data_IF_652080608670
#
_entry.id   IF_652080608670
#
_cell.length_a   1.000
_cell.length_b   1.000
_cell.length_c   1.000
_cell.angle_alpha   90.00
_cell.angle_beta   90.00
_cell.angle_gamma   90.00
#
_symmetry.space_group_name_H-M   'P 1'
#
loop_
_entity.id
_entity.type
_entity.pdbx_description
1 polymer ?
#
# COMPACT_ATOMS: atom_id res chain seq x y z
N UNK A 1 43.27 -5.35 26.09
CA UNK A 1 42.70 -5.97 26.06
C UNK A 1 43.14 -6.81 25.14
N UNK A 2 42.97 -8.00 25.16
CA UNK A 2 43.17 -8.97 23.48
C UNK A 2 41.95 -8.68 22.92
N UNK A 3 42.28 -8.38 21.60
CA UNK A 3 41.59 -8.49 20.35
C UNK A 3 40.73 -10.04 20.35
N UNK A 4 38.98 -10.08 20.53
CA UNK A 4 38.86 -11.25 20.29
C UNK A 4 38.51 -11.42 18.90
N UNK A 5 39.23 -12.14 18.19
CA UNK A 5 39.00 -12.49 16.60
C UNK A 5 38.05 -13.49 16.53
N UNK A 6 37.13 -13.84 16.37
CA UNK A 6 35.81 -14.53 15.92
C UNK A 6 36.08 -14.90 14.33
N UNK A 7 36.85 -16.20 14.05
CA UNK A 7 36.59 -16.70 12.56
C UNK A 7 35.70 -17.50 12.33
N UNK A 8 35.27 -17.11 11.25
CA UNK A 8 33.98 -17.88 10.42
C UNK A 8 34.19 -18.47 9.20
N UNK A 9 33.69 -19.15 8.67
CA UNK A 9 33.24 -19.22 7.10
C UNK A 9 32.71 -18.97 6.11
N UNK A 10 33.97 -17.93 5.26
CA UNK A 10 33.26 -16.64 4.17
C UNK A 10 31.83 -17.04 3.76
N UNK A 11 31.47 -19.04 2.95
CA UNK A 11 30.29 -18.92 2.71
C UNK A 11 29.10 -19.04 3.74
N UNK A 12 29.47 -19.20 4.69
CA UNK A 12 27.94 -19.33 6.09
C UNK A 12 27.80 -17.83 6.33
N UNK A 13 28.99 -17.27 6.53
CA UNK A 13 28.62 -15.64 6.41
C UNK A 13 27.58 -14.95 5.36
N UNK A 14 28.14 -15.24 4.36
CA UNK A 14 27.50 -15.13 3.32
C UNK A 14 26.10 -15.63 3.09
N UNK A 15 25.98 -16.42 3.15
CA UNK A 15 24.92 -16.98 3.67
C UNK A 15 23.59 -16.87 3.80
N UNK A 16 24.18 -16.73 5.38
CA UNK A 16 23.35 -15.47 6.48
C UNK A 16 23.02 -14.68 6.24
N UNK A 17 23.82 -13.61 5.81
CA UNK A 17 23.48 -12.58 5.95
C UNK A 17 22.51 -12.09 4.53
N UNK A 18 22.79 -12.64 3.54
CA UNK A 18 22.11 -12.62 2.28
C UNK A 18 20.69 -13.38 2.67
N UNK A 19 20.03 -14.91 3.24
CA UNK A 19 19.13 -14.80 3.73
C UNK A 19 18.32 -13.88 4.63
N UNK A 20 18.89 -13.36 5.67
CA UNK A 20 18.60 -12.44 6.61
C UNK A 20 18.04 -11.16 5.70
N UNK A 21 18.71 -10.19 4.73
CA UNK A 21 18.13 -9.52 4.41
C UNK A 21 17.29 -9.53 3.42
N UNK A 22 17.40 -10.94 2.60
CA UNK A 22 15.95 -11.25 1.57
C UNK A 22 14.87 -11.31 2.41
N UNK A 23 15.06 -12.04 3.70
CA UNK A 23 13.73 -12.54 4.43
C UNK A 23 13.15 -11.14 4.71
N UNK A 24 13.75 -10.01 5.28
CA UNK A 24 13.63 -8.66 5.56
C UNK A 24 12.94 -7.74 4.60
N UNK A 25 13.18 -7.99 3.52
CA UNK A 25 12.76 -7.43 2.42
C UNK A 25 11.44 -7.94 1.57
N UNK A 26 11.40 -9.20 1.57
CA UNK A 26 10.29 -9.75 1.43
C UNK A 26 9.24 -9.26 2.39
N UNK A 27 9.35 -9.92 3.65
CA UNK A 27 8.12 -10.17 4.86
C UNK A 27 8.21 -8.21 4.69
N UNK A 28 8.77 -7.01 5.30
CA UNK A 28 8.87 -6.38 5.97
C UNK A 28 9.25 -4.95 5.29
N UNK A 29 9.09 -5.14 3.78
CA UNK A 29 9.49 -4.10 2.45
C UNK A 29 8.57 -3.76 1.76
N UNK A 30 8.84 -5.16 0.79
CA UNK A 30 7.99 -4.90 -0.56
C UNK A 30 7.23 -5.22 -0.55
N UNK A 31 6.82 -6.19 -0.17
CA UNK A 31 5.26 -6.46 -0.86
C UNK A 31 4.57 -6.75 0.34
N UNK A 32 2.92 -6.01 -0.18
CA UNK A 32 2.08 -5.82 0.74
C UNK A 32 1.47 -6.99 1.63
N UNK A 33 0.59 -7.06 2.64
CA UNK A 33 0.05 -7.91 4.06
C UNK A 33 -1.38 -7.89 2.88
N UNK A 34 -1.66 -9.50 2.90
CA UNK A 34 -2.87 -9.53 2.13
C UNK A 34 -4.16 -9.02 2.76
N UNK A 35 -4.29 -9.07 4.05
CA UNK A 35 -5.21 -8.62 5.08
C UNK A 35 -5.60 -7.32 5.00
N UNK A 36 -4.87 -6.41 4.63
CA UNK A 36 -5.16 -4.91 4.68
C UNK A 36 -4.53 -4.43 3.47
N UNK A 37 -3.74 -5.04 2.71
CA UNK A 37 -3.05 -4.54 1.78
C UNK A 37 -2.19 -3.22 1.54
N UNK A 38 -1.43 -3.30 2.50
CA UNK A 38 -0.87 -2.40 2.85
C UNK A 38 0.94 -2.62 3.19
N UNK A 39 1.69 -1.89 2.43
CA UNK A 39 3.09 -1.91 3.11
C UNK A 39 3.58 -1.21 4.52
N UNK A 40 4.48 -2.17 4.83
CA UNK A 40 5.27 -1.59 6.44
C UNK A 40 5.21 -0.11 6.52
N UNK A 41 5.39 0.85 5.56
CA UNK A 41 5.52 2.21 5.55
C UNK A 41 4.39 2.53 5.58
N UNK A 42 3.49 2.14 4.24
CA UNK A 42 2.63 2.67 4.62
C UNK A 42 1.25 2.80 5.42
N UNK A 43 1.60 1.46 6.37
CA UNK A 43 0.49 1.24 7.14
C UNK A 43 1.25 2.35 8.71
N UNK A 44 2.68 2.28 9.58
CA UNK A 44 3.03 3.03 9.54
C UNK A 44 2.67 5.10 9.43
N UNK A 45 2.69 5.27 8.02
CA UNK A 45 2.32 6.55 8.00
C UNK A 45 0.72 6.57 8.24
N UNK A 46 0.11 6.08 7.85
CA UNK A 46 -1.14 6.34 8.35
C UNK A 46 -1.71 5.89 9.96
N UNK A 47 -1.01 5.27 10.48
CA UNK A 47 -0.56 5.05 11.89
C UNK A 47 -0.35 6.12 12.65
N UNK A 48 0.68 6.43 11.94
CA UNK A 48 1.21 7.54 13.06
C UNK A 48 0.12 9.26 12.26
N UNK A 49 -0.40 9.18 11.40
CA UNK A 49 -1.62 10.37 11.24
C UNK A 49 -2.51 10.39 12.16
N UNK A 50 -2.94 8.89 12.92
CA UNK A 50 -3.71 8.65 13.49
C UNK A 50 -3.67 8.87 14.83
N UNK A 51 -2.15 8.97 14.67
CA UNK A 51 -1.89 9.07 16.74
C UNK A 51 -1.52 10.30 16.85
N UNK A 52 -1.36 11.41 15.87
CA UNK A 52 -1.68 13.16 15.61
C UNK A 52 -2.61 13.46 15.44
N UNK A 53 -3.77 12.93 15.33
CA UNK A 53 -4.81 13.11 15.41
C UNK A 53 -5.13 14.31 14.31
N UNK A 54 -4.54 13.93 13.24
CA UNK A 54 -4.55 14.38 12.18
C UNK A 54 -5.92 14.21 10.76
N UNK A 55 -7.05 14.10 11.95
CA UNK A 55 -8.70 13.72 11.26
C UNK A 55 -9.06 14.57 10.27
N UNK A 56 -10.08 13.97 9.47
CA UNK A 56 -10.23 14.45 8.26
C UNK A 56 -11.06 15.94 8.39
N UNK A 57 -11.70 16.27 9.57
CA UNK A 57 -12.42 17.54 10.19
C UNK A 57 -11.24 18.57 11.15
N UNK A 58 -10.24 18.26 11.34
CA UNK A 58 -9.05 18.64 11.64
C UNK A 58 -8.41 19.52 10.43
N UNK A 59 -7.44 21.08 11.06
CA UNK A 59 -6.99 21.49 9.57
C UNK A 59 -5.37 20.52 9.30
N UNK A 60 -4.76 20.75 8.07
CA UNK A 60 -3.50 19.91 7.64
C UNK A 60 -2.61 20.80 8.72
N UNK A 61 -1.89 20.02 8.75
CA UNK A 61 0.17 19.79 9.05
C UNK A 61 0.85 19.85 8.14
N UNK A 62 2.51 20.13 8.39
CA UNK A 62 3.57 20.11 7.52
C UNK A 62 3.74 18.70 7.87
N UNK A 63 4.05 18.51 6.06
CA UNK A 63 4.45 17.02 5.92
C UNK A 63 5.39 16.27 6.91
N UNK A 64 6.64 17.45 6.92
CA UNK A 64 7.49 17.37 7.45
C UNK A 64 7.55 16.59 9.04
N UNK A 65 7.05 17.01 9.88
CA UNK A 65 6.27 16.42 10.95
C UNK A 65 5.27 15.24 10.85
N UNK A 66 4.35 14.95 9.96
CA UNK A 66 4.48 13.13 9.95
C UNK A 66 5.63 12.22 9.37
N UNK A 67 6.32 12.56 8.63
CA UNK A 67 7.60 12.01 8.30
C UNK A 67 8.42 12.01 9.72
N UNK A 68 8.52 12.90 10.61
CA UNK A 68 9.71 13.25 11.91
C UNK A 68 9.00 12.32 12.49
N UNK A 69 7.71 12.07 13.10
CA UNK A 69 6.74 11.48 14.00
C UNK A 69 6.77 9.75 13.80
N UNK A 70 6.28 9.74 12.12
CA UNK A 70 6.36 8.17 11.49
C UNK A 70 8.43 7.94 11.70
N UNK A 71 9.27 8.36 11.61
CA UNK A 71 10.79 8.19 11.25
C UNK A 71 10.93 7.64 12.68
N UNK A 72 10.63 8.97 13.46
CA UNK A 72 11.34 8.89 15.05
C UNK A 72 10.63 7.51 16.05
N UNK A 73 9.17 7.33 15.76
CA UNK A 73 8.06 5.85 16.57
C UNK A 73 8.48 4.83 15.51
N UNK A 74 8.48 4.49 14.19
CA UNK A 74 7.89 3.51 13.59
C UNK A 74 8.77 2.58 12.68
N UNK A 75 9.48 4.09 11.92
CA UNK A 75 10.20 3.92 10.29
C UNK A 75 11.54 3.78 10.78
N UNK A 76 12.22 3.24 11.19
CA UNK A 76 13.87 3.77 11.44
C UNK A 76 14.69 3.63 9.81
N UNK A 77 14.23 4.24 9.03
CA UNK A 77 14.49 4.40 7.23
C UNK A 77 14.17 5.45 7.10
N UNK A 78 15.25 6.62 6.22
CA UNK A 78 15.24 7.60 5.46
C UNK A 78 13.86 8.22 5.12
N UNK A 79 14.22 9.78 5.19
CA UNK A 79 12.32 10.45 5.42
C UNK A 79 12.14 10.98 4.56
N UNK A 80 12.90 10.82 3.11
CA UNK A 80 12.69 11.04 1.40
C UNK A 80 11.89 9.36 0.81
N UNK A 81 11.98 7.95 2.19
CA UNK A 81 11.19 6.80 1.79
C UNK A 81 9.39 7.35 2.13
N UNK A 82 9.82 7.90 3.63
CA UNK A 82 8.70 8.07 3.89
C UNK A 82 7.20 9.37 3.46
N UNK A 83 8.22 10.23 3.27
CA UNK A 83 7.53 11.72 2.40
C UNK A 83 7.19 11.13 1.16
N UNK A 84 8.07 10.19 0.19
CA UNK A 84 7.41 9.93 -0.90
C UNK A 84 5.74 9.25 -0.68
N UNK A 85 6.15 8.15 0.00
CA UNK A 85 5.02 7.32 0.59
C UNK A 85 3.32 8.27 1.25
N UNK A 86 3.39 8.88 1.82
CA UNK A 86 2.81 10.12 1.79
C UNK A 86 2.63 10.75 0.64
N UNK A 87 2.89 11.40 -0.40
CA UNK A 87 2.56 11.69 -1.76
C UNK A 87 2.09 10.45 -2.26
N UNK A 88 2.41 9.72 -2.30
CA UNK A 88 1.77 8.52 -3.25
C UNK A 88 0.57 8.16 -2.70
N UNK A 89 0.19 8.50 -1.63
CA UNK A 89 -0.97 7.78 -0.81
C UNK A 89 -1.98 9.21 -0.43
N UNK A 90 -1.75 10.18 -1.31
CA UNK A 90 -2.40 11.38 -1.79
C UNK A 90 -2.91 11.38 -3.50
N UNK A 91 -1.92 10.99 -3.99
CA UNK A 91 -2.46 10.94 -5.43
C UNK A 91 -3.21 10.41 -5.99
N UNK A 92 -4.25 10.64 -6.40
CA UNK A 92 -5.16 10.34 -7.20
C UNK A 92 -5.36 9.32 -8.45
N UNK A 93 -4.58 9.56 -9.04
CA UNK A 93 -3.75 9.69 -10.40
C UNK A 93 -2.81 8.16 -10.18
N UNK A 94 -2.86 7.54 -9.27
CA UNK A 94 -1.60 7.21 -8.83
C UNK A 94 -2.20 5.63 -7.91
N UNK A 95 -3.20 5.31 -6.90
CA UNK A 95 -4.14 4.98 -6.53
C UNK A 95 -5.52 5.16 -6.63
N UNK A 96 -6.25 3.09 -6.65
CA UNK A 96 -7.67 3.68 -6.86
C UNK A 96 -8.51 4.67 -6.08
N UNK A 97 -7.81 4.37 -4.77
CA UNK A 97 -8.42 5.50 -4.07
C UNK A 97 -7.87 6.28 -2.86
N UNK A 98 -7.07 7.35 -2.92
CA UNK A 98 -6.16 7.99 -1.87
C UNK A 98 -6.56 8.02 -0.95
N UNK A 99 -5.33 7.93 0.05
CA UNK A 99 -5.83 8.11 1.58
C UNK A 99 -5.37 8.62 2.52
N UNK A 100 -4.92 10.31 1.85
CA UNK A 100 -4.37 11.31 2.73
C UNK A 100 -5.10 12.27 1.28
N UNK A 101 -5.50 13.49 2.11
CA UNK A 101 -5.46 14.89 2.02
C UNK A 101 -4.55 15.96 2.00
N UNK A 102 -4.23 15.96 0.77
CA UNK A 102 -3.12 16.98 0.79
C UNK A 102 -3.28 18.37 0.41
N UNK A 103 -2.71 19.50 1.08
CA UNK A 103 -2.31 20.94 0.61
C UNK A 103 -1.26 21.31 0.19
N UNK A 104 -1.08 21.99 -1.00
CA UNK A 104 0.25 22.54 -1.61
C UNK A 104 0.39 21.54 -3.00
N UNK A 105 1.94 21.69 -3.39
CA UNK A 105 2.36 21.15 -5.17
C UNK A 105 2.26 19.32 -4.02
N UNK A 106 1.66 18.55 -4.65
CA UNK A 106 1.82 16.59 -4.30
C UNK A 106 2.53 16.00 -5.57
N UNK A 107 2.74 17.02 -6.71
CA UNK A 107 3.08 16.90 -8.00
C UNK A 107 1.99 16.36 -9.02
N UNK A 108 2.51 15.94 -9.99
CA UNK A 108 1.31 16.13 -10.90
C UNK A 108 1.07 14.64 -12.42
N UNK A 109 0.20 13.99 -12.91
CA UNK A 109 0.30 13.09 -13.76
C UNK A 109 1.23 13.24 -14.87
N UNK A 110 2.28 14.20 -14.85
CA UNK A 110 2.59 14.86 -16.12
C UNK A 110 4.04 14.57 -15.83
N UNK A 111 4.49 14.00 -14.87
CA UNK A 111 5.63 13.53 -14.03
C UNK A 111 6.35 14.50 -13.23
N UNK A 112 5.52 15.66 -12.64
CA UNK A 112 6.14 16.49 -11.73
C UNK A 112 6.11 15.81 -10.54
N UNK A 113 7.53 15.63 -9.59
CA UNK A 113 7.61 15.78 -8.51
C UNK A 113 6.86 16.58 -7.31
N UNK A 114 6.40 16.33 -6.27
CA UNK A 114 6.32 16.70 -4.92
C UNK A 114 6.74 18.23 -4.84
N UNK A 115 6.54 18.93 -4.36
CA UNK A 115 7.24 20.31 -3.87
C UNK A 115 8.14 19.43 -2.40
N UNK A 116 8.76 20.04 -1.92
CA UNK A 116 9.85 19.64 -0.54
C UNK A 116 8.34 19.56 0.76
N UNK A 117 8.55 18.70 1.92
CA UNK A 117 7.80 18.02 2.88
C UNK A 117 7.83 19.27 3.64
N UNK A 118 8.76 20.67 3.55
CA UNK A 118 8.17 21.48 4.44
C UNK A 118 7.14 22.92 3.79
N UNK A 119 6.83 22.63 2.89
CA UNK A 119 5.83 23.32 2.32
C UNK A 119 4.68 22.52 1.63
N UNK A 120 4.55 21.31 1.82
CA UNK A 120 3.02 20.79 1.47
C UNK A 120 2.47 20.57 3.02
N UNK A 121 1.57 20.11 3.25
CA UNK A 121 0.29 19.88 4.48
C UNK A 121 -0.16 18.77 3.83
N UNK A 122 -0.86 17.81 5.08
CA UNK A 122 -1.61 16.66 5.25
C UNK A 122 -2.41 16.30 6.21
N UNK A 123 -3.22 15.59 5.63
CA UNK A 123 -4.64 15.24 7.16
C UNK A 123 -5.06 13.76 6.29
N UNK A 124 -5.75 13.02 6.71
CA UNK A 124 -6.74 11.73 6.68
C UNK A 124 -7.95 12.11 6.19
N UNK A 125 -7.99 11.66 4.81
CA UNK A 125 -9.80 11.33 4.74
C UNK A 125 -10.02 10.94 5.24
N UNK A 126 -11.66 11.59 5.15
CA UNK A 126 -12.54 10.64 5.99
C UNK A 126 -12.83 9.03 5.58
N UNK A 127 -12.88 8.67 4.37
CA UNK A 127 -12.56 7.63 4.11
C UNK A 127 -11.93 6.66 5.10
N UNK A 128 -10.13 6.84 4.93
CA UNK A 128 -9.30 6.05 5.60
C UNK A 128 -9.58 6.43 7.12
N UNK A 129 -10.15 7.36 7.73
CA UNK A 129 -10.33 7.09 8.90
C UNK A 129 -11.20 6.64 9.54
N UNK A 130 -12.48 6.42 8.66
CA UNK A 130 -13.97 5.62 9.05
C UNK A 130 -13.42 4.08 8.59
N UNK A 131 -12.72 3.40 7.68
CA UNK A 131 -12.34 2.06 7.03
C UNK A 131 -10.83 1.48 7.24
N UNK A 132 -10.34 2.42 7.07
CA UNK A 132 -8.94 1.91 7.47
C UNK A 132 -8.25 1.44 9.24
N UNK A 133 -9.00 3.21 10.03
CA UNK A 133 -8.42 3.24 11.16
C UNK A 133 -9.34 2.94 12.20
N UNK A 134 -10.39 3.17 11.93
CA UNK A 134 -11.64 3.02 12.84
C UNK A 134 -11.55 1.41 14.06
N UNK A 135 -12.07 1.65 14.81
CA UNK A 135 -11.96 0.83 16.37
C UNK A 135 -10.52 0.27 16.65
N UNK A 136 -9.58 0.76 16.17
CA UNK A 136 -7.69 0.15 16.68
C UNK A 136 -7.94 0.41 18.21
N UNK A 137 -8.89 1.17 18.89
CA UNK A 137 -8.74 0.93 20.44
C UNK A 137 -9.81 -0.08 21.00
N UNK A 138 -10.31 -0.78 20.32
CA UNK A 138 -10.86 -1.84 20.41
C UNK A 138 -10.93 -3.41 20.87
N UNK A 139 -8.97 -3.80 20.78
CA UNK A 139 -8.59 -4.85 20.35
C UNK A 139 -8.83 -5.24 19.26
N UNK A 140 -9.01 -4.90 18.05
CA UNK A 140 -9.52 -5.73 16.57
C UNK A 140 -8.19 -5.98 16.06
N UNK A 141 -7.27 -5.88 16.26
CA UNK A 141 -5.49 -6.38 15.98
C UNK A 141 -4.67 -6.50 17.17
N UNK A 142 -3.61 -7.22 16.55
CA UNK A 142 -2.60 -7.56 17.76
C UNK A 142 -1.63 -5.74 17.10
N UNK A 143 -1.17 -5.55 18.54
CA UNK A 143 0.06 -4.93 18.35
C UNK A 143 1.30 -5.17 18.81
N UNK A 144 2.33 -4.67 17.87
CA UNK A 144 3.89 -5.47 18.49
C UNK A 144 4.32 -4.11 18.46
N UNK A 145 5.78 -4.84 19.05
CA UNK A 145 6.93 -3.48 19.48
C UNK A 145 7.82 -2.83 18.25
N UNK A 146 7.59 -1.62 18.71
CA UNK A 146 8.00 -0.74 17.75
C UNK A 146 9.96 -1.10 17.33
N UNK A 147 10.66 -0.67 16.43
CA UNK A 147 11.93 -1.08 16.49
C UNK A 147 12.91 -0.83 17.71
N UNK A 148 12.49 -0.27 18.95
CA UNK A 148 13.50 0.16 19.68
C UNK A 148 12.60 -0.46 21.45
N UNK A 149 11.74 -1.12 20.88
CA UNK A 149 10.61 -1.40 21.54
C UNK A 149 9.98 -0.49 23.21
N UNK A 150 9.85 0.90 22.48
CA UNK A 150 9.10 2.17 23.26
C UNK A 150 8.19 2.24 23.21
N UNK A 151 7.71 2.05 21.74
CA UNK A 151 6.18 2.52 21.21
C UNK A 151 5.73 0.85 20.83
N UNK A 152 4.07 1.01 20.55
CA UNK A 152 3.72 -0.34 20.29
C UNK A 152 2.72 0.56 18.29
N UNK A 153 2.92 -0.48 17.76
CA UNK A 153 2.57 -0.33 16.47
C UNK A 153 1.74 -1.60 15.75
N UNK A 154 0.23 -1.27 14.87
CA UNK A 154 -0.41 -2.53 14.78
C UNK A 154 0.48 -2.92 13.53
N UNK A 155 -0.05 -4.68 13.45
CA UNK A 155 0.96 -5.68 12.60
C UNK A 155 0.04 -5.40 11.62
N UNK A 156 -1.13 -5.33 11.57
CA UNK A 156 -2.07 -4.95 10.12
C UNK A 156 -3.28 -3.88 10.73
N UNK A 157 -3.37 -3.15 9.58
CA UNK A 157 -4.63 -2.22 10.26
C UNK A 157 -5.98 -3.01 9.85
N UNK A 158 -7.16 -2.67 10.68
CA UNK A 158 -8.47 -2.98 10.60
C UNK A 158 -9.48 -2.97 9.34
N UNK A 159 -8.50 -2.60 8.20
CA UNK A 159 -9.44 -2.47 7.36
C UNK A 159 -10.50 -3.04 6.61
N UNK A 160 -11.96 -2.19 6.60
CA UNK A 160 -13.11 -2.51 6.00
C UNK A 160 -13.50 -2.58 5.23
N UNK A 161 -12.33 -2.89 4.18
CA UNK A 161 -12.65 -3.53 2.37
C UNK A 161 -11.83 -3.59 2.21
N UNK A 162 -11.77 -4.80 0.68
CA UNK A 162 -10.70 -5.46 0.30
C UNK A 162 -9.50 -4.69 -0.86
N UNK A 163 -8.66 -3.46 0.46
CA UNK A 163 -7.75 -2.03 0.15
C UNK A 163 -6.47 -3.32 -1.46
N UNK A 164 -6.55 -4.09 -0.41
CA UNK A 164 -5.76 -5.09 -1.55
C UNK A 164 -5.92 -4.78 -3.61
N UNK A 165 -7.45 -5.54 -3.48
CA UNK A 165 -7.62 -5.30 -5.16
C UNK A 165 -8.18 -4.17 -5.60
N UNK A 166 -8.70 -2.88 -4.58
CA UNK A 166 -9.44 -1.83 -4.90
C UNK A 166 -8.07 -0.73 -4.92
N UNK A 167 -6.99 -0.47 -4.22
CA UNK A 167 -5.82 0.24 -4.57
C UNK A 167 -4.46 -0.75 -5.04
N UNK A 168 -4.45 -1.55 -5.54
CA UNK A 168 -3.90 -2.27 -6.34
C UNK A 168 -2.45 -2.54 -5.34
N UNK A 169 -1.30 -2.82 -5.92
CA UNK A 169 0.31 -3.15 -5.19
C UNK A 169 0.66 -3.39 -6.10
N UNK A 170 2.03 -3.10 -6.34
CA UNK A 170 3.40 -3.50 -6.96
C UNK A 170 4.61 -3.02 -6.13
N UNK A 171 5.20 -3.86 -6.24
CA UNK A 171 6.63 -4.04 -5.15
C UNK A 171 7.71 -4.72 -5.86
N UNK A 172 8.59 -5.07 -5.50
CA UNK A 172 9.98 -5.39 -6.24
C UNK A 172 11.10 -6.19 -4.75
N UNK A 173 11.16 -7.45 -4.46
CA UNK A 173 11.60 -7.91 -3.66
C UNK A 173 12.85 -8.90 -3.70
N UNK A 174 13.66 -9.38 -3.20
CA UNK A 174 14.31 -10.58 -3.45
C UNK A 174 14.11 -12.01 -4.44
N UNK A 175 14.13 -11.93 -5.64
CA UNK A 175 13.76 -12.89 -6.21
C UNK A 175 12.16 -13.38 -6.67
N UNK A 176 11.26 -12.13 -5.78
CA UNK A 176 10.14 -12.01 -6.46
C UNK A 176 9.74 -10.59 -6.41
N UNK A 177 8.63 -10.47 -7.22
CA UNK A 177 7.61 -9.10 -7.65
C UNK A 177 6.40 -9.25 -7.75
N UNK A 178 5.25 -8.80 -7.37
CA UNK A 178 4.15 -8.21 -7.17
C UNK A 178 3.75 -7.03 -8.01
N UNK A 179 2.52 -7.15 -9.29
CA UNK A 179 1.62 -6.37 -9.57
C UNK A 179 0.24 -7.02 -9.77
N UNK A 180 -0.17 -6.07 -9.06
CA UNK A 180 -1.71 -6.39 -8.74
C UNK A 180 -2.55 -4.96 -9.14
N UNK A 181 -3.49 -4.74 -10.54
CA UNK A 181 -3.80 -3.59 -10.81
C UNK A 181 -5.11 -3.23 -9.64
N UNK A 182 -5.54 -2.22 -10.03
CA UNK A 182 -6.68 -0.90 -9.22
C UNK A 182 -8.07 -2.12 -9.46
N UNK A 183 -8.83 -2.09 -9.10
CA UNK A 183 -10.31 -2.56 -9.25
C UNK A 183 -11.35 -1.57 -8.66
N UNK A 184 -12.71 -1.67 -8.93
CA UNK A 184 -13.46 -0.58 -8.63
C UNK A 184 -14.08 -1.44 -7.19
N UNK A 185 -14.34 -0.75 -6.24
CA UNK A 185 -14.82 -0.90 -5.00
C UNK A 185 -16.37 -1.51 -4.72
N UNK A 186 -16.86 -1.13 -5.84
CA UNK A 186 -18.15 -2.08 -5.82
C UNK A 186 -18.55 -2.96 -6.55
N UNK A 187 -17.41 -3.53 -7.24
CA UNK A 187 -17.43 -4.86 -7.99
C UNK A 187 -16.79 -5.36 -7.31
N UNK A 188 -15.95 -5.47 -6.42
CA UNK A 188 -15.09 -6.61 -5.56
C UNK A 188 -15.58 -6.41 -4.15
N UNK A 189 -17.06 -5.64 -4.08
CA UNK A 189 -17.16 -5.71 -2.69
C UNK A 189 -19.03 -6.82 -2.89
N UNK A 190 -19.13 -6.67 -4.34
CA UNK A 190 -20.21 -7.28 -4.80
C UNK A 190 -19.57 -9.05 -4.86
N UNK A 191 -18.70 -9.00 -5.59
CA UNK A 191 -17.94 -10.35 -5.34
C UNK A 191 -17.73 -10.85 -4.23
N UNK A 192 -17.28 -10.24 -3.25
CA UNK A 192 -16.83 -10.72 -1.79
C UNK A 192 -18.59 -11.14 -1.07
N UNK A 193 -19.34 -10.41 -1.14
CA UNK A 193 -20.81 -10.93 -1.10
C UNK A 193 -21.38 -12.33 -2.08
N UNK A 194 -20.42 -12.27 -2.57
CA UNK A 194 -21.38 -13.12 -3.81
C UNK A 194 -20.42 -14.83 -3.58
N UNK A 195 -19.67 -14.44 -3.08
CA UNK A 195 -18.55 -15.98 -2.29
C UNK A 195 -19.09 -16.17 -1.07
N UNK A 196 -19.74 -15.39 0.45
CA UNK A 196 -20.47 -15.21 1.07
C UNK A 196 -21.58 -16.34 0.80
N UNK A 197 -22.64 -16.29 -0.38
CA UNK A 197 -23.52 -16.58 -0.36
C UNK A 197 -23.26 -17.81 -1.20
N UNK A 198 -22.51 -18.56 -2.01
CA UNK A 198 -21.56 -19.73 -2.52
C UNK A 198 -20.45 -19.57 -2.58
N UNK A 199 -19.48 -20.41 -1.37
CA UNK A 199 -18.33 -20.68 -1.52
C UNK A 199 -17.86 -21.67 -2.52
N UNK A 200 -18.46 -22.13 -3.54
CA UNK A 200 -18.62 -22.64 -4.88
C UNK A 200 -18.11 -21.59 -5.90
N UNK A 201 -18.38 -20.57 -6.06
CA UNK A 201 -18.67 -20.16 -6.96
C UNK A 201 -17.30 -19.56 -7.47
N UNK A 202 -17.07 -20.33 -9.31
CA UNK A 202 -16.02 -20.34 -9.52
C UNK A 202 -15.37 -19.18 -9.87
N UNK A 203 -14.19 -18.77 -10.62
CA UNK A 203 -13.80 -17.46 -10.58
C UNK A 203 -14.50 -17.21 -11.97
N UNK A 204 -15.16 -17.60 -12.87
CA UNK A 204 -15.86 -17.38 -14.13
C UNK A 204 -17.03 -16.56 -13.35
N UNK A 205 -17.32 -17.56 -12.63
CA UNK A 205 -18.38 -16.29 -11.92
C UNK A 205 -18.97 -15.21 -11.31
N UNK A 206 -17.70 -15.35 -10.36
CA UNK A 206 -17.10 -14.22 -9.75
C UNK A 206 -16.52 -13.00 -10.93
N UNK A 207 -16.44 -13.01 -11.74
CA UNK A 207 -15.97 -12.29 -12.67
C UNK A 207 -17.47 -11.51 -13.57
N UNK A 208 -18.11 -11.94 -13.10
CA UNK A 208 -20.01 -11.46 -13.05
C UNK A 208 -19.95 -10.09 -12.69
N UNK A 209 -19.33 -10.57 -11.79
CA UNK A 209 -19.23 -9.22 -10.52
C UNK A 209 -17.94 -8.10 -11.23
N UNK A 210 -16.85 -8.76 -10.90
CA UNK A 210 -15.77 -8.20 -10.88
C UNK A 210 -15.05 -8.51 -13.12
N UNK A 211 -15.50 -7.23 -13.74
CA UNK A 211 -15.32 -7.34 -14.53
C UNK A 211 -14.14 -7.48 -15.47
N UNK A 212 -13.02 -6.55 -14.88
CA UNK A 212 -11.82 -6.31 -14.62
C UNK A 212 -11.50 -5.06 -13.96
N UNK A 213 -9.87 -5.10 -14.64
CA UNK A 213 -8.95 -3.74 -13.80
C UNK A 213 -9.77 -2.19 -14.08
N UNK A 214 -9.87 -1.51 -12.80
CA UNK A 214 -10.45 -0.48 -13.11
C UNK A 214 -9.11 0.80 -12.53
N UNK A 215 -8.62 1.18 -13.67
CA UNK A 215 -7.25 2.20 -13.44
C UNK A 215 -7.72 3.65 -12.80
N UNK A 216 -7.56 4.21 -12.44
CA UNK A 216 -7.57 5.98 -11.93
C UNK A 216 -7.28 6.59 -12.90
N UNK A 217 -6.58 6.64 -13.91
CA UNK A 217 -6.81 6.89 -15.23
C UNK A 217 -7.62 7.06 -15.90
N UNK A 218 -8.47 5.58 -16.01
CA UNK A 218 -9.09 4.87 -17.44
C UNK A 218 -8.29 4.45 -18.48
N UNK A 219 -8.79 4.80 -19.29
CA UNK A 219 -8.26 3.71 -20.88
C UNK A 219 -9.02 2.04 -20.73
N UNK A 220 -8.31 1.77 -22.22
CA UNK A 220 -8.46 0.24 -22.44
C UNK A 220 -8.38 -0.63 -22.46
N UNK A 221 -9.04 -1.65 -21.63
CA UNK A 221 -7.83 -3.06 -21.60
C UNK A 221 -8.66 -3.46 -22.69
N UNK A 222 -7.45 -4.02 -23.88
CA UNK A 222 -8.08 -4.58 -25.16
C UNK A 222 -7.36 -6.26 -25.55
N UNK A 223 -7.01 -6.69 -24.82
CA UNK A 223 -7.32 -8.10 -24.91
C UNK A 223 -8.12 -8.85 -22.70
N UNK A 224 -9.39 -8.23 -22.91
CA UNK A 224 -10.29 -8.91 -22.07
C UNK A 224 -10.66 -10.17 -22.41
N UNK A 225 -10.20 -10.64 -23.14
CA UNK A 225 -10.82 -12.41 -23.85
C UNK A 225 -9.14 -13.00 -22.59
N UNK A 226 -8.03 -12.74 -22.83
CA UNK A 226 -7.26 -13.11 -21.74
C UNK A 226 -7.54 -12.86 -20.03
N UNK A 227 -8.12 -12.05 -19.60
CA UNK A 227 -8.73 -11.40 -18.03
C UNK A 227 -8.74 -13.12 -17.38
N UNK A 228 -9.93 -14.35 -18.11
CA UNK A 228 -10.02 -15.33 -16.99
C UNK A 228 -9.18 -15.98 -16.56
N UNK A 229 -8.50 -16.52 -18.18
CA UNK A 229 -6.92 -17.14 -17.45
C UNK A 229 -6.12 -15.99 -16.25
N UNK A 230 -6.05 -14.82 -16.44
CA UNK A 230 -5.12 -14.35 -15.32
C UNK A 230 -5.63 -14.02 -14.27
N UNK A 231 -7.02 -14.11 -13.65
CA UNK A 231 -7.50 -14.02 -12.45
C UNK A 231 -7.31 -15.87 -12.13
N UNK A 232 -7.46 -16.85 -12.89
CA UNK A 232 -7.36 -17.98 -12.28
C UNK A 232 -6.00 -18.49 -11.76
N UNK A 233 -5.09 -18.40 -12.65
CA UNK A 233 -3.38 -18.28 -12.50
C UNK A 233 -3.25 -17.48 -11.15
N UNK A 234 -3.51 -16.20 -11.21
CA UNK A 234 -2.84 -14.99 -10.80
C UNK A 234 -2.19 -14.27 -11.73
N UNK A 235 -1.40 -14.90 -13.09
CA UNK A 235 -0.06 -14.18 -13.51
C UNK A 235 -0.59 -14.37 -15.22
N UNK A 236 -0.30 -13.02 -15.46
CA UNK A 236 -0.51 -12.59 -16.96
C UNK A 236 -0.28 -11.49 -17.59
N UNK A 237 -0.45 -10.97 -18.95
CA UNK A 237 -0.23 -9.59 -19.26
C UNK A 237 -1.66 -8.57 -19.61
N UNK A 238 -1.82 -7.42 -19.11
CA UNK A 238 -2.77 -6.87 -19.42
C UNK A 238 -2.59 -5.19 -20.32
N UNK A 239 -2.84 -5.87 -21.47
CA UNK A 239 -2.56 -4.71 -22.56
C UNK A 239 -3.61 -3.40 -22.36
N UNK A 240 -3.14 -2.31 -22.08
CA UNK A 240 -3.74 -0.66 -22.33
C UNK A 240 -3.67 -0.16 -23.49
N UNK A 241 -4.59 0.30 -23.88
CA UNK A 241 -4.22 1.90 -24.94
C UNK A 241 -5.34 2.79 -24.40
N UNK A 242 -5.05 3.72 -24.18
CA UNK A 242 -5.56 5.22 -24.11
C UNK A 242 -6.81 5.38 -25.13
N UNK A 243 -7.99 6.16 -24.77
CA UNK A 243 -9.07 6.37 -25.57
C UNK A 243 -8.52 7.83 -26.39
N UNK A 244 -9.38 7.46 -27.57
CA UNK A 244 -8.64 8.31 -28.98
C UNK A 244 -10.53 8.74 -29.43
N UNK A 245 -10.70 9.62 -29.75
CA UNK A 245 -11.38 10.06 -30.74
C UNK A 245 -10.67 10.88 -32.04
N UNK A 246 -11.27 10.33 -33.01
CA UNK A 246 -10.87 11.33 -34.56
C UNK A 246 -11.94 12.34 -34.30
N UNK A 247 -11.88 13.63 -34.67
CA UNK A 247 -12.80 14.99 -35.18
C UNK A 247 -12.45 14.95 -36.64
N UNK A 248 -13.25 15.57 -37.43
CA UNK A 248 -12.60 16.04 -38.79
C UNK A 248 -12.04 16.93 -39.30
#
# INVERSE_FOLDING_TARGET
MAEQIVKTEYSELMQKSYIDYSMSVITARALPDARDGLKPVQRRVLYAMDQLGLNYDKPHRKSARIVGDTMGKYHPHGDSSIYETLVVLEQDFKKGMALVDGHGNFGSIEGDGAAAMRYTEAKLKKFTQDVYLADLDKDVVDFIPNFDETEKEPEVLPVRVPNLLINGAEGIAVGMTTNIPTHNLGEVVDACCAYMDDENITTEGLMEYVIGPDFPTGGLVVNKSELPAIYESGTGKIKLRGKVVFEP
#
